data_IF_854707134179
#
_entry.id   IF_854707134179
#
_cell.length_a   1.000
_cell.length_b   1.000
_cell.length_c   1.000
_cell.angle_alpha   90.00
_cell.angle_beta   90.00
_cell.angle_gamma   90.00
#
_symmetry.space_group_name_H-M   'P 1'
#
loop_
_entity.id
_entity.type
_entity.pdbx_description
1 polymer ?
#
# COMPACT_ATOMS: atom_id res chain seq x y z
N UNK A 1 6.52 44.07 -48.55
CA UNK A 1 6.60 43.33 -49.77
C UNK A 1 5.94 41.81 -49.32
N UNK A 2 5.97 40.98 -50.46
CA UNK A 2 4.69 39.41 -49.91
C UNK A 2 4.76 38.40 -49.56
N UNK A 3 4.28 37.59 -49.93
CA UNK A 3 3.73 36.29 -49.36
C UNK A 3 4.88 35.03 -49.97
N UNK A 4 4.25 33.77 -49.66
CA UNK A 4 4.47 32.84 -49.96
C UNK A 4 5.70 31.76 -49.13
N UNK A 5 5.69 30.53 -48.47
CA UNK A 5 5.01 29.35 -48.82
C UNK A 5 5.32 28.31 -49.29
N UNK A 6 6.06 27.25 -49.33
CA UNK A 6 5.87 26.21 -49.69
C UNK A 6 7.62 25.78 -50.57
N UNK A 7 8.50 24.93 -50.66
CA UNK A 7 8.13 23.56 -51.08
C UNK A 7 9.29 22.30 -50.59
N UNK A 8 8.41 21.30 -49.83
CA UNK A 8 9.44 20.20 -49.92
C UNK A 8 9.68 19.22 -50.66
N UNK A 9 10.97 19.00 -51.39
CA UNK A 9 11.46 18.19 -52.18
C UNK A 9 12.11 16.84 -51.74
N UNK A 10 11.19 15.50 -52.13
CA UNK A 10 11.85 14.23 -51.86
C UNK A 10 12.98 14.19 -52.93
N UNK A 11 14.30 13.56 -53.33
CA UNK A 11 15.03 13.06 -54.54
C UNK A 11 14.52 11.62 -54.34
N UNK A 12 14.14 11.81 -55.52
CA UNK A 12 13.82 10.11 -55.97
C UNK A 12 14.16 9.48 -57.47
N UNK A 13 15.00 8.69 -57.37
CA UNK A 13 15.28 8.10 -58.92
C UNK A 13 16.50 7.03 -58.88
N UNK A 14 15.96 5.80 -59.28
CA UNK A 14 15.18 5.04 -60.24
C UNK A 14 14.60 3.88 -59.75
N UNK A 15 12.97 3.39 -59.90
CA UNK A 15 12.93 2.77 -61.16
C UNK A 15 14.06 1.60 -61.76
N UNK A 16 13.60 0.57 -62.16
CA UNK A 16 12.67 -0.85 -62.31
C UNK A 16 13.26 -1.91 -62.67
N UNK A 17 13.03 -3.16 -63.20
CA UNK A 17 11.35 -3.86 -62.10
C UNK A 17 11.85 -4.78 -61.38
N UNK A 18 11.33 -6.18 -62.07
CA UNK A 18 11.41 -8.14 -60.91
C UNK A 18 11.11 -8.64 -62.47
N UNK A 19 12.68 -9.57 -62.03
CA UNK A 19 12.41 -11.40 -62.69
C UNK A 19 12.99 -11.11 -64.28
N UNK A 20 13.63 -12.21 -64.85
CA UNK A 20 13.44 -13.46 -64.26
C UNK A 20 14.29 -14.70 -64.30
N UNK A 21 14.75 -15.87 -63.40
CA UNK A 21 14.89 -17.12 -64.09
C UNK A 21 16.39 -17.07 -64.30
N UNK A 22 17.40 -18.53 -64.66
CA UNK A 22 17.51 -19.87 -63.34
C UNK A 22 18.55 -20.22 -63.38
N UNK A 23 19.41 -20.80 -62.45
CA UNK A 23 20.34 -21.87 -62.63
C UNK A 23 20.52 -21.89 -60.72
N UNK A 24 19.47 -23.06 -59.91
CA UNK A 24 19.78 -24.03 -59.57
C UNK A 24 21.20 -24.28 -58.78
N UNK A 25 21.39 -23.93 -57.21
CA UNK A 25 22.18 -24.51 -56.61
C UNK A 25 21.30 -24.98 -55.74
N UNK A 26 20.62 -26.36 -56.04
CA UNK A 26 20.35 -27.69 -55.26
C UNK A 26 21.56 -28.95 -55.46
N UNK A 27 22.22 -29.06 -54.34
CA UNK A 27 21.51 -30.01 -52.98
C UNK A 27 22.74 -30.61 -52.57
N UNK A 28 22.64 -30.36 -51.10
CA UNK A 28 22.84 -31.51 -50.13
C UNK A 28 23.64 -31.39 -48.92
N UNK A 29 23.25 -30.95 -47.47
CA UNK A 29 23.04 -32.17 -47.28
C UNK A 29 22.22 -31.58 -45.37
N UNK A 30 21.32 -32.86 -45.21
CA UNK A 30 20.37 -32.21 -44.30
C UNK A 30 21.25 -32.17 -42.83
N UNK A 31 20.63 -31.68 -41.94
CA UNK A 31 19.39 -31.90 -40.69
C UNK A 31 19.40 -30.77 -39.72
N UNK A 32 17.86 -30.56 -39.48
CA UNK A 32 17.64 -29.83 -38.71
C UNK A 32 18.19 -29.33 -36.99
N UNK A 33 18.17 -28.06 -36.75
CA UNK A 33 16.62 -27.87 -36.10
C UNK A 33 16.88 -25.96 -36.26
N UNK A 34 15.77 -25.19 -36.13
CA UNK A 34 15.15 -24.13 -36.11
C UNK A 34 15.51 -23.37 -34.89
N UNK A 35 15.27 -22.13 -34.98
CA UNK A 35 15.76 -21.43 -33.88
C UNK A 35 16.99 -20.23 -34.51
N UNK A 36 17.35 -18.97 -34.26
CA UNK A 36 16.60 -17.71 -33.51
C UNK A 36 16.98 -17.07 -34.76
N UNK A 37 15.61 -15.78 -34.76
CA UNK A 37 15.84 -14.43 -35.07
C UNK A 37 16.24 -13.64 -33.50
N UNK A 38 17.42 -12.55 -33.52
CA UNK A 38 17.78 -12.10 -32.14
C UNK A 38 16.64 -11.14 -31.55
N UNK A 39 15.66 -11.91 -31.22
CA UNK A 39 14.66 -11.61 -30.60
C UNK A 39 15.38 -11.16 -28.72
N UNK A 40 15.53 -10.10 -28.66
CA UNK A 40 15.89 -9.37 -27.47
C UNK A 40 16.50 -10.39 -26.18
N UNK A 41 18.15 -10.05 -26.52
CA UNK A 41 18.57 -10.80 -25.81
C UNK A 41 19.09 -10.02 -23.86
N UNK A 42 17.76 -10.55 -23.47
CA UNK A 42 17.50 -10.26 -22.06
C UNK A 42 18.41 -10.71 -21.10
N UNK A 43 19.09 -10.26 -20.05
CA UNK A 43 20.16 -10.54 -19.78
C UNK A 43 19.64 -11.08 -18.53
N UNK A 44 19.97 -12.14 -18.05
CA UNK A 44 19.05 -12.75 -16.91
C UNK A 44 20.26 -13.12 -16.37
N UNK A 45 20.62 -13.22 -14.92
CA UNK A 45 21.35 -13.47 -13.81
C UNK A 45 20.54 -15.11 -13.36
N UNK A 46 21.30 -16.07 -13.44
CA UNK A 46 21.05 -17.56 -12.93
C UNK A 46 22.06 -17.62 -11.49
N UNK A 47 21.27 -17.25 -10.30
CA UNK A 47 21.91 -17.74 -8.90
C UNK A 47 21.23 -19.09 -8.80
N UNK A 48 21.61 -20.04 -8.13
CA UNK A 48 21.04 -21.13 -7.51
C UNK A 48 20.03 -21.75 -8.26
N UNK A 49 19.81 -22.14 -9.58
CA UNK A 49 18.50 -22.39 -10.30
C UNK A 49 17.36 -21.62 -10.14
N UNK A 50 17.13 -20.21 -10.05
CA UNK A 50 16.64 -19.10 -10.15
C UNK A 50 17.12 -18.34 -11.54
N UNK A 51 16.40 -18.32 -13.04
CA UNK A 51 16.85 -17.23 -13.53
C UNK A 51 16.20 -15.68 -13.54
N UNK A 52 16.70 -14.46 -12.84
CA UNK A 52 16.04 -13.37 -13.25
C UNK A 52 16.29 -12.35 -14.10
N UNK A 53 15.33 -12.31 -14.97
CA UNK A 53 15.76 -11.32 -16.22
C UNK A 53 15.27 -9.84 -16.03
N UNK A 54 16.24 -8.61 -16.20
CA UNK A 54 16.30 -7.41 -15.43
C UNK A 54 14.96 -6.61 -16.09
N UNK A 55 13.80 -7.16 -17.25
CA UNK A 55 12.77 -6.41 -17.35
C UNK A 55 11.27 -7.10 -16.63
N UNK A 56 11.61 -8.38 -15.66
CA UNK A 56 10.48 -8.63 -14.83
C UNK A 56 10.19 -7.47 -13.87
N UNK A 57 9.53 -6.29 -13.87
CA UNK A 57 8.66 -6.10 -13.10
C UNK A 57 8.07 -6.63 -11.87
N UNK A 58 7.71 -7.95 -11.48
CA UNK A 58 7.12 -8.21 -10.66
C UNK A 58 8.01 -8.14 -9.16
N UNK A 59 9.45 -7.32 -9.08
CA UNK A 59 9.75 -7.57 -7.89
C UNK A 59 9.79 -5.90 -8.02
N UNK A 60 9.68 -5.14 -8.48
CA UNK A 60 9.04 -3.63 -8.30
C UNK A 60 7.78 -3.57 -7.84
N UNK A 61 6.81 -4.60 -8.76
CA UNK A 61 5.29 -4.40 -8.04
C UNK A 61 5.34 -4.88 -6.54
N UNK A 62 6.15 -6.06 -6.32
CA UNK A 62 5.70 -6.35 -4.81
C UNK A 62 6.58 -6.07 -4.10
N UNK A 63 7.29 -5.46 -3.93
CA UNK A 63 8.08 -4.05 -3.20
C UNK A 63 6.89 -2.79 -2.84
N UNK A 64 6.29 -2.34 -4.20
CA UNK A 64 5.68 -1.52 -3.97
C UNK A 64 4.20 -1.82 -3.09
N UNK A 65 3.97 -2.86 -3.71
CA UNK A 65 2.45 -3.83 -2.88
C UNK A 65 2.75 -3.49 -1.79
N UNK A 66 3.67 -4.69 -0.68
CA UNK A 66 4.18 -4.02 -0.04
C UNK A 66 4.41 -3.11 0.55
N UNK A 67 4.96 -2.22 0.46
CA UNK A 67 4.76 -0.62 0.95
C UNK A 67 3.48 0.07 1.06
N UNK A 68 2.46 -0.23 0.12
CA UNK A 68 1.27 0.33 0.25
C UNK A 68 0.38 -0.84 1.21
N UNK A 69 0.95 -1.79 1.57
CA UNK A 69 -0.13 -3.15 2.26
C UNK A 69 0.35 -2.49 3.98
N UNK A 70 1.61 -2.48 4.00
CA UNK A 70 2.17 -1.69 5.43
C UNK A 70 1.57 -0.28 5.60
N UNK A 71 1.26 0.54 4.57
CA UNK A 71 0.59 2.08 5.22
C UNK A 71 -1.10 1.66 5.01
N UNK A 72 -1.61 0.80 4.56
CA UNK A 72 -2.89 0.12 4.94
C UNK A 72 -3.18 -0.15 6.20
N UNK A 73 -2.18 -1.09 6.65
CA UNK A 73 -2.25 -1.49 7.78
C UNK A 73 -2.10 -0.75 9.11
N UNK A 74 -1.40 0.53 8.59
CA UNK A 74 -1.01 1.81 9.84
C UNK A 74 -2.03 2.61 10.30
N UNK A 75 -2.59 3.13 8.99
CA UNK A 75 -4.06 3.56 8.64
C UNK A 75 -5.14 3.17 9.25
N UNK A 76 -6.04 1.81 8.83
CA UNK A 76 -6.20 1.04 9.93
C UNK A 76 -6.10 0.97 11.09
N UNK A 77 -4.90 0.91 11.83
CA UNK A 77 -4.85 1.02 13.64
C UNK A 77 -5.25 2.79 13.88
N UNK A 78 -5.02 3.68 13.08
CA UNK A 78 -5.65 4.90 13.19
C UNK A 78 -6.74 5.10 13.15
N UNK A 79 -7.46 4.62 12.03
CA UNK A 79 -8.94 4.59 11.99
C UNK A 79 -9.94 3.73 13.31
N UNK A 80 -9.23 3.02 13.96
CA UNK A 80 -9.47 1.91 14.92
C UNK A 80 -9.12 2.50 16.58
N UNK A 81 -8.46 3.52 16.51
CA UNK A 81 -7.62 3.68 17.46
C UNK A 81 -8.05 5.20 17.90
N UNK A 82 -8.14 6.03 16.47
CA UNK A 82 -8.34 7.75 16.99
C UNK A 82 -9.69 7.99 15.95
N UNK A 83 -10.31 7.33 15.46
CA UNK A 83 -11.75 7.38 14.36
C UNK A 83 -11.01 8.11 13.08
N UNK A 84 -9.87 8.46 12.82
CA UNK A 84 -9.39 9.31 12.00
C UNK A 84 -8.46 8.49 10.73
N UNK A 85 -8.27 8.81 9.72
CA UNK A 85 -6.73 8.42 9.27
C UNK A 85 -5.77 9.09 9.67
N UNK A 86 -4.72 8.53 8.84
CA UNK A 86 -3.24 8.75 9.74
C UNK A 86 -3.00 9.97 7.96
N UNK A 87 -2.16 10.87 8.39
CA UNK A 87 -1.70 11.26 7.66
C UNK A 87 -0.42 11.16 6.69
N UNK A 88 -0.10 11.99 5.62
CA UNK A 88 0.78 11.68 4.95
C UNK A 88 2.31 11.27 5.35
N UNK A 89 2.79 12.51 6.66
CA UNK A 89 3.59 12.27 7.41
C UNK A 89 3.65 11.56 8.63
N UNK A 90 2.93 11.12 9.47
CA UNK A 90 2.07 10.43 10.46
C UNK A 90 2.73 8.91 9.77
N UNK A 91 1.81 8.21 8.63
CA UNK A 91 2.30 7.12 7.56
C UNK A 91 4.03 6.79 7.13
N UNK A 92 4.46 7.88 6.41
CA UNK A 92 6.40 7.84 6.42
C UNK A 92 7.04 7.74 7.78
N UNK A 93 5.93 8.17 8.99
CA UNK A 93 7.16 8.22 10.02
C UNK A 93 6.84 6.49 11.09
N UNK A 94 5.62 6.36 10.94
CA UNK A 94 5.33 4.55 11.23
C UNK A 94 6.00 4.04 10.21
N UNK A 95 6.10 3.98 9.04
CA UNK A 95 6.79 3.16 7.98
C UNK A 95 8.15 3.23 7.89
N UNK A 96 9.26 3.97 8.45
CA UNK A 96 10.54 3.93 8.45
C UNK A 96 10.46 3.07 9.88
N UNK A 97 9.48 3.03 10.49
CA UNK A 97 9.86 2.31 11.76
C UNK A 97 9.63 0.43 11.61
N UNK A 98 8.75 0.21 11.30
CA UNK A 98 8.67 -1.08 10.79
C UNK A 98 9.74 -1.53 9.87
N UNK A 99 10.56 -0.57 8.64
CA UNK A 99 12.21 -1.00 8.75
C UNK A 99 13.03 -1.19 9.58
N UNK A 100 12.82 -0.67 11.09
CA UNK A 100 13.53 -1.26 12.25
C UNK A 100 13.33 -1.61 12.99
N UNK A 101 12.48 -2.63 12.26
CA UNK A 101 11.83 -3.95 12.71
C UNK A 101 11.04 -3.53 14.07
N UNK A 102 10.28 -2.31 14.59
CA UNK A 102 9.16 -2.37 15.27
C UNK A 102 7.86 -3.18 15.03
N UNK A 103 7.12 -3.54 15.05
CA UNK A 103 5.88 -4.57 14.80
C UNK A 103 4.66 -3.42 15.08
N UNK A 104 3.74 -3.60 14.11
CA UNK A 104 2.46 -2.92 13.74
C UNK A 104 1.80 -3.14 15.59
N UNK A 105 1.98 -4.16 16.57
CA UNK A 105 1.82 -3.83 17.95
C UNK A 105 1.74 -3.07 18.41
N UNK A 106 2.96 -2.80 18.64
CA UNK A 106 4.06 -2.19 19.25
C UNK A 106 3.72 0.02 18.72
N UNK A 107 3.59 -0.37 17.50
CA UNK A 107 2.77 1.64 16.67
C UNK A 107 1.53 1.42 17.17
N UNK A 108 1.01 0.18 17.44
CA UNK A 108 -0.85 0.61 17.96
C UNK A 108 -0.80 0.85 19.23
N UNK A 109 0.29 0.13 20.43
CA UNK A 109 0.35 0.80 21.75
C UNK A 109 0.99 2.17 21.93
N UNK A 110 1.43 2.61 21.24
CA UNK A 110 2.12 3.88 21.35
C UNK A 110 1.00 4.28 20.82
N UNK A 111 0.50 4.49 19.49
CA UNK A 111 -0.65 5.37 19.11
C UNK A 111 -1.98 5.33 20.16
N UNK A 112 -2.26 4.06 21.15
CA UNK A 112 -3.31 3.90 22.11
C UNK A 112 -2.92 4.69 23.43
N UNK A 113 -1.48 5.20 23.35
CA UNK A 113 -1.14 5.41 24.37
C UNK A 113 -0.61 7.23 24.45
N UNK A 114 -0.84 7.65 22.78
CA UNK A 114 -0.89 8.94 22.91
C UNK A 114 -1.75 9.61 23.47
N UNK A 115 -1.07 11.37 23.40
CA UNK A 115 -1.95 11.75 24.04
C UNK A 115 -3.51 12.23 23.51
N UNK A 116 -3.41 12.05 21.80
CA UNK A 116 -4.88 11.97 21.22
C UNK A 116 -5.34 11.55 21.60
N UNK A 117 -4.92 9.63 21.56
CA UNK A 117 -5.89 8.67 22.31
C UNK A 117 -7.09 9.12 23.69
N UNK A 118 -6.08 9.93 24.65
CA UNK A 118 -6.70 9.99 26.10
C UNK A 118 -7.83 11.46 25.79
N UNK A 119 -7.35 12.36 24.39
CA UNK A 119 -8.29 13.44 24.67
C UNK A 119 -9.88 12.62 23.71
N UNK A 120 -9.41 12.15 23.12
CA UNK A 120 -10.60 10.96 22.23
C UNK A 120 -11.40 10.11 23.53
N UNK A 121 -10.53 9.68 24.17
CA UNK A 121 -11.68 9.18 25.40
C UNK A 121 -11.88 10.04 26.25
N UNK A 122 -11.54 11.02 27.09
CA UNK A 122 -12.09 12.46 27.74
C UNK A 122 -13.29 13.21 27.10
N UNK A 123 -13.25 12.69 25.71
CA UNK A 123 -14.35 14.00 24.82
C UNK A 123 -15.53 12.37 25.18
N UNK A 124 -15.05 11.02 25.00
CA UNK A 124 -15.94 10.01 25.05
C UNK A 124 -16.99 10.19 26.44
N UNK A 125 -16.29 10.72 27.50
CA UNK A 125 -16.19 10.35 28.88
C UNK A 125 -17.39 11.55 28.98
N UNK A 126 -17.31 12.98 28.43
CA UNK A 126 -17.82 13.97 28.64
C UNK A 126 -19.03 13.84 28.04
N UNK A 127 -19.04 13.77 26.73
CA UNK A 127 -20.01 13.28 26.18
C UNK A 127 -21.48 12.34 26.35
N UNK A 128 -20.36 11.39 27.50
CA UNK A 128 -21.28 10.26 27.76
C UNK A 128 -21.98 9.89 29.22
N UNK A 129 -21.09 10.40 30.03
CA UNK A 129 -21.13 10.62 31.82
C UNK A 129 -21.07 12.22 32.08
N UNK A 130 -20.80 13.09 31.50
CA UNK A 130 -20.78 14.28 31.72
C UNK A 130 -19.50 15.02 32.77
N UNK A 131 -18.81 14.22 32.59
CA UNK A 131 -17.86 14.42 33.31
C UNK A 131 -16.02 14.22 32.61
N UNK A 132 -14.88 14.34 33.02
CA UNK A 132 -13.53 13.92 32.49
C UNK A 132 -13.33 12.49 32.87
N UNK A 133 -12.52 11.84 32.78
CA UNK A 133 -11.92 10.49 32.63
C UNK A 133 -10.92 10.71 33.91
N UNK A 134 -11.03 10.10 34.97
CA UNK A 134 -9.88 9.77 35.98
C UNK A 134 -8.70 9.18 35.12
N UNK A 135 -7.38 9.48 35.93
CA UNK A 135 -6.43 8.51 35.58
C UNK A 135 -6.75 7.29 35.71
N UNK A 136 -7.11 6.34 36.16
CA UNK A 136 -7.19 5.07 36.17
C UNK A 136 -8.08 4.78 34.94
N UNK A 137 -9.31 5.43 34.84
CA UNK A 137 -10.01 4.67 33.22
C UNK A 137 -9.02 4.89 32.24
N UNK A 138 -8.52 6.39 32.13
CA UNK A 138 -7.48 7.00 30.96
C UNK A 138 -6.85 5.55 30.60
N UNK A 139 -5.88 5.40 32.08
CA UNK A 139 -4.77 4.00 32.03
C UNK A 139 -5.48 2.21 31.36
N UNK A 140 -6.66 2.60 31.61
CA UNK A 140 -7.70 1.19 31.65
C UNK A 140 -7.77 0.87 30.23
N UNK A 141 -8.47 2.06 29.68
CA UNK A 141 -8.95 2.30 28.09
C UNK A 141 -7.86 2.45 26.83
N UNK A 142 -6.97 3.30 27.44
CA UNK A 142 -5.79 3.09 26.46
C UNK A 142 -4.53 1.83 26.11
N UNK A 143 -4.81 1.08 27.41
CA UNK A 143 -4.28 -0.78 27.36
C UNK A 143 -5.24 -1.11 27.18
N UNK A 144 -6.71 -0.65 26.79
CA UNK A 144 -7.73 -1.84 25.98
C UNK A 144 -7.27 -1.53 24.81
N UNK A 145 -7.20 -0.14 23.72
CA UNK A 145 -7.36 0.02 22.53
C UNK A 145 -5.37 -0.17 21.87
N UNK A 146 -5.13 -0.64 22.97
CA UNK A 146 -3.21 -1.13 22.91
C UNK A 146 -3.34 -2.54 22.24
N UNK A 147 -4.73 -3.43 23.43
CA UNK A 147 -4.82 -5.00 23.26
C UNK A 147 -5.47 -5.50 21.96
N UNK A 148 -6.40 -4.16 21.20
CA UNK A 148 -6.72 -4.29 19.95
C UNK A 148 -8.07 -3.86 19.96
N UNK A 149 -8.75 -3.36 20.88
CA UNK A 149 -9.99 -2.68 21.11
C UNK A 149 -9.91 -1.82 20.46
N UNK A 150 -11.18 -1.16 19.37
CA UNK A 150 -11.21 0.37 18.91
C UNK A 150 -12.28 1.28 20.07
N UNK A 151 -12.17 2.35 19.49
CA UNK A 151 -12.14 3.43 20.51
C UNK A 151 -14.34 3.57 19.56
N UNK A 152 -14.80 2.84 19.04
CA UNK A 152 -16.49 2.68 18.88
C UNK A 152 -16.48 1.36 19.88
N UNK A 153 -15.45 0.55 20.31
CA UNK A 153 -16.15 -0.83 21.53
C UNK A 153 -16.03 0.45 22.50
N UNK A 154 -14.54 1.02 22.92
CA UNK A 154 -14.48 1.73 24.14
C UNK A 154 -15.70 2.41 24.44
N UNK A 155 -16.30 3.25 23.60
CA UNK A 155 -17.46 4.35 23.17
C UNK A 155 -18.57 3.41 23.84
N UNK A 156 -19.22 2.32 23.30
CA UNK A 156 -20.23 0.80 23.53
C UNK A 156 -19.94 0.69 24.64
N UNK A 157 -18.87 0.56 26.06
CA UNK A 157 -18.85 0.10 26.95
C UNK A 157 -18.72 1.26 27.93
N UNK A 158 -18.55 2.81 27.62
CA UNK A 158 -19.29 3.72 28.12
C UNK A 158 -20.23 3.99 28.54
N UNK A 159 -21.11 3.97 27.26
CA UNK A 159 -22.48 3.61 27.48
C UNK A 159 -23.14 2.78 28.15
N UNK A 160 -22.87 1.51 27.82
CA UNK A 160 -23.32 0.73 28.88
C UNK A 160 -23.55 0.67 30.26
N UNK A 161 -22.27 1.66 30.72
CA UNK A 161 -21.64 1.52 31.90
C UNK A 161 -22.19 2.97 32.84
N UNK A 162 -22.73 4.29 31.82
CA UNK A 162 -23.83 5.17 32.01
C UNK A 162 -25.29 4.35 32.12
N UNK A 163 -25.86 3.85 31.67
CA UNK A 163 -26.82 2.80 31.79
C UNK A 163 -27.05 2.16 32.97
N UNK A 164 -26.24 1.44 33.71
CA UNK A 164 -26.30 0.56 34.62
C UNK A 164 -26.69 1.62 35.93
N UNK A 165 -25.62 3.16 35.29
CA UNK A 165 -25.49 3.81 36.55
C UNK A 165 -27.10 4.52 36.76
N UNK A 166 -27.67 4.98 35.40
CA UNK A 166 -28.84 5.68 35.26
C UNK A 166 -30.41 5.01 35.64
N UNK A 167 -30.22 3.39 36.04
CA UNK A 167 -31.08 2.66 35.65
C UNK A 167 -31.41 2.50 37.14
N UNK A 168 -32.42 3.00 37.94
CA UNK A 168 -33.00 2.95 39.49
C UNK A 168 -33.64 1.21 39.72
N UNK A 169 -32.33 1.40 40.46
CA UNK A 169 -32.47 0.04 41.42
C UNK A 169 -33.87 -0.59 42.05
N UNK A 170 -34.38 -1.66 41.37
CA UNK A 170 -36.13 -2.36 41.66
C UNK A 170 -36.26 -1.81 42.73
N UNK A 171 -36.95 -1.25 43.56
CA UNK A 171 -37.24 -0.71 45.15
C UNK A 171 -38.80 -1.56 45.41
N UNK A 172 -38.17 -3.06 46.21
CA UNK A 172 -39.21 -3.68 46.39
C UNK A 172 -40.08 -3.46 47.21
N UNK A 173 -41.39 -3.27 47.60
CA UNK A 173 -42.27 -2.51 48.16
C UNK A 173 -42.73 -3.50 49.05
#
# INVERSE_FOLDING_TARGET
MPKKTTISTFSTGEKLALLATSAIATTAFLVAIGLTSPANAQECIQNGGLAVCLNDGSLLNNRQREGRSRYDKINKIYREVLERDADEMELRTWYRELERRRSLRDIRHDIAKSREAQDAINRIYIEVLGQIADRKNLEMWTKHLARGRTMREVRQEIERIAQAQNTPGYTWR
#
